data_IF_454656393511
#
_entry.id   IF_454656393511
#
_cell.length_a   1.000
_cell.length_b   1.000
_cell.length_c   1.000
_cell.angle_alpha   90.00
_cell.angle_beta   90.00
_cell.angle_gamma   90.00
#
_symmetry.space_group_name_H-M   'P 1'
#
loop_
_entity.id
_entity.type
_entity.pdbx_description
1 polymer ?
#
# COMPACT_ATOMS: atom_id res chain seq x y z
N UNK A 1 6.07 -19.65 -14.66
CA UNK A 1 4.74 -19.94 -14.67
C UNK A 1 4.46 -18.67 -13.70
N UNK A 2 3.00 -17.93 -14.09
CA UNK A 2 2.35 -17.12 -12.77
C UNK A 2 2.16 -18.03 -11.90
N UNK A 3 2.16 -17.23 -11.34
CA UNK A 3 1.94 -18.20 -9.50
C UNK A 3 0.69 -17.14 -9.06
N UNK A 4 -0.62 -17.74 -9.67
CA UNK A 4 -1.85 -17.61 -8.90
C UNK A 4 -2.10 -17.27 -7.81
N UNK A 5 -2.12 -16.00 -7.14
CA UNK A 5 -2.53 -16.16 -5.58
C UNK A 5 -3.22 -15.13 -5.20
N UNK A 6 -3.97 -15.58 -4.12
CA UNK A 6 -5.46 -14.20 -3.70
C UNK A 6 -4.59 -13.48 -2.88
N UNK A 7 -5.38 -11.89 -2.81
CA UNK A 7 -4.70 -11.08 -2.25
C UNK A 7 -4.39 -11.53 -0.52
N UNK A 8 -4.81 -12.11 -0.13
CA UNK A 8 -4.25 -12.96 1.13
C UNK A 8 -3.25 -13.80 1.24
N UNK A 9 -2.86 -14.51 0.62
CA UNK A 9 -1.53 -15.48 -0.24
C UNK A 9 -0.04 -14.28 -0.32
N UNK A 10 -1.00 -13.45 -0.99
CA UNK A 10 0.50 -12.39 -1.21
C UNK A 10 0.74 -11.66 -0.55
N UNK A 11 -0.42 -11.03 1.04
CA UNK A 11 0.25 -10.90 1.60
C UNK A 11 0.87 -11.29 3.25
N UNK A 12 0.72 -12.70 3.14
CA UNK A 12 0.90 -13.68 3.92
C UNK A 12 2.31 -13.98 3.25
N UNK A 13 2.87 -13.85 2.11
CA UNK A 13 4.27 -14.36 1.39
C UNK A 13 5.16 -12.91 1.36
N UNK A 14 4.49 -12.00 1.66
CA UNK A 14 5.16 -11.15 1.82
C UNK A 14 5.39 -10.78 3.25
N UNK A 15 4.92 -10.98 3.97
CA UNK A 15 5.02 -10.70 5.51
C UNK A 15 6.14 -11.88 5.78
N UNK A 16 6.16 -12.88 5.38
CA UNK A 16 6.75 -14.05 5.58
C UNK A 16 8.51 -13.61 5.47
N UNK A 17 8.84 -12.76 4.84
CA UNK A 17 9.83 -12.01 4.83
C UNK A 17 10.70 -11.06 5.80
N UNK A 18 11.93 -11.84 6.37
CA UNK A 18 12.21 -10.88 7.56
C UNK A 18 12.75 -9.17 6.85
N UNK A 19 12.90 -9.01 5.84
CA UNK A 19 13.80 -7.83 5.08
C UNK A 19 12.57 -7.00 4.09
N UNK A 20 11.52 -7.68 4.26
CA UNK A 20 10.48 -7.00 3.31
C UNK A 20 9.79 -5.88 4.10
N UNK A 21 10.07 -4.64 3.50
CA UNK A 21 9.52 -3.33 4.85
C UNK A 21 8.64 -2.63 4.28
N UNK A 22 8.02 -2.20 2.97
CA UNK A 22 7.17 -1.81 2.34
C UNK A 22 6.90 -2.37 1.26
N UNK A 23 5.55 -2.68 0.78
CA UNK A 23 4.61 -2.72 -0.50
C UNK A 23 4.61 -1.62 -1.28
N UNK A 24 5.00 -0.89 -2.35
CA UNK A 24 4.35 -0.24 -3.05
C UNK A 24 3.33 -0.29 -4.08
N UNK A 25 1.89 -0.33 -4.04
CA UNK A 25 0.61 -0.25 -4.91
C UNK A 25 -0.10 1.25 -5.61
N UNK A 26 -0.47 0.94 -6.32
CA UNK A 26 -1.65 1.71 -6.79
C UNK A 26 -3.25 1.11 -6.79
N UNK A 27 -3.76 1.62 -8.37
CA UNK A 27 -4.98 1.27 -8.34
C UNK A 27 -6.38 2.03 -7.59
N UNK A 28 -5.97 2.41 -6.45
CA UNK A 28 -7.19 3.06 -5.34
C UNK A 28 -7.31 4.34 -5.93
N UNK A 29 -6.24 5.14 -6.46
CA UNK A 29 -5.84 6.62 -7.01
C UNK A 29 -5.78 7.24 -5.01
N UNK A 30 -5.53 6.86 -3.85
CA UNK A 30 -5.74 7.11 -3.03
C UNK A 30 -3.80 7.15 -2.29
N UNK A 31 -3.56 7.69 -1.43
CA UNK A 31 -2.19 8.08 -0.95
C UNK A 31 -2.48 7.46 0.76
N UNK A 32 -1.96 5.81 0.60
CA UNK A 32 -2.59 5.25 1.85
C UNK A 32 -0.98 4.70 2.61
N UNK A 33 -0.88 4.74 3.77
CA UNK A 33 0.02 3.77 4.40
C UNK A 33 -0.73 3.15 5.74
N UNK A 34 -0.52 2.04 5.38
CA UNK A 34 -0.85 0.99 6.52
C UNK A 34 -0.18 -0.02 6.91
N UNK A 35 0.12 -0.13 7.65
CA UNK A 35 0.48 -1.40 8.31
C UNK A 35 -0.24 -3.06 8.27
N UNK A 36 0.69 -3.57 7.68
CA UNK A 36 0.22 -5.16 7.61
C UNK A 36 1.23 -5.54 8.66
N UNK A 37 0.78 -6.14 10.25
CA UNK A 37 0.69 -6.40 11.02
C UNK A 37 1.73 -7.63 11.49
N UNK A 38 2.31 -8.55 11.60
CA UNK A 38 2.69 -9.87 12.12
C UNK A 38 2.31 -9.78 13.69
N UNK A 39 1.97 -10.54 14.33
CA UNK A 39 1.30 -10.73 15.74
C UNK A 39 1.55 -12.57 15.73
N UNK A 40 2.22 -13.18 17.19
CA UNK A 40 2.06 -14.01 17.63
C UNK A 40 0.54 -14.56 18.41
N UNK A 41 -0.12 -15.48 17.71
CA UNK A 41 -1.39 -15.63 17.97
C UNK A 41 -1.56 -16.90 19.21
N UNK A 42 -2.61 -17.40 19.55
CA UNK A 42 -2.34 -18.30 20.57
C UNK A 42 -1.24 -19.67 20.04
N UNK A 43 -0.58 -20.30 21.18
CA UNK A 43 0.45 -21.56 20.74
C UNK A 43 1.44 -21.19 20.04
N UNK A 44 1.65 -19.72 19.63
CA UNK A 44 3.24 -18.83 18.99
C UNK A 44 2.83 -18.99 17.27
N UNK A 45 1.97 -19.68 16.38
CA UNK A 45 1.70 -19.85 15.49
C UNK A 45 1.73 -18.10 14.70
N UNK A 46 2.06 -17.56 13.76
CA UNK A 46 2.31 -15.78 13.66
C UNK A 46 0.80 -16.03 12.44
N UNK A 47 -0.05 -14.70 13.31
CA UNK A 47 -1.00 -14.30 11.79
C UNK A 47 -0.46 -12.63 11.58
N UNK A 48 -0.74 -12.77 10.39
CA UNK A 48 -0.76 -11.20 9.66
C UNK A 48 -2.02 -10.56 9.26
N UNK A 49 -1.74 -9.34 10.13
CA UNK A 49 -3.24 -8.42 9.89
C UNK A 49 -2.91 -7.05 9.05
N UNK A 50 -3.60 -6.11 8.58
CA UNK A 50 -4.09 -4.89 8.11
C UNK A 50 -5.50 -4.56 8.47
N UNK A 51 -6.35 -4.92 9.40
CA UNK A 51 -7.82 -5.16 9.65
C UNK A 51 -8.94 -5.11 8.62
N UNK A 52 -8.23 -5.62 7.48
CA UNK A 52 -8.63 -6.06 6.50
C UNK A 52 -8.74 -7.55 6.03
N UNK A 53 -7.61 -7.68 6.13
CA UNK A 53 -6.97 -9.12 5.98
C UNK A 53 -6.14 -9.40 6.91
N UNK A 54 -6.69 -11.15 7.43
CA UNK A 54 -6.42 -11.47 8.57
C UNK A 54 -5.76 -13.06 7.82
N UNK A 55 -4.71 -13.07 7.87
CA UNK A 55 -4.10 -14.16 7.21
C UNK A 55 -2.96 -15.32 8.29
N UNK A 56 -2.65 -16.52 7.93
CA UNK A 56 -1.43 -16.92 8.85
C UNK A 56 0.07 -16.76 8.32
N UNK A 57 0.69 -16.01 8.78
CA UNK A 57 2.08 -16.35 8.33
C UNK A 57 2.90 -16.81 8.50
N UNK A 58 3.79 -17.78 7.63
CA UNK A 58 4.91 -18.61 8.08
C UNK A 58 6.28 -17.94 7.55
N UNK A 59 7.27 -17.43 8.37
CA UNK A 59 8.61 -16.70 8.76
C UNK A 59 9.45 -17.55 8.08
N UNK A 60 9.96 -16.81 7.09
CA UNK A 60 10.72 -17.48 6.12
C UNK A 60 12.64 -18.06 6.72
N UNK A 61 12.48 -17.25 7.77
CA UNK A 61 13.86 -17.44 8.75
C UNK A 61 12.89 -17.44 10.12
N UNK A 62 13.35 -18.92 10.69
CA UNK A 62 13.29 -19.37 11.55
C UNK A 62 13.64 -18.53 13.35
N UNK A 63 13.38 -18.53 14.20
CA UNK A 63 13.81 -17.84 15.25
C UNK A 63 13.55 -16.15 15.63
N UNK A 64 14.06 -15.47 16.28
CA UNK A 64 13.69 -14.45 17.02
C UNK A 64 14.80 -13.60 16.64
N UNK A 65 14.63 -12.16 16.49
CA UNK A 65 16.10 -11.35 16.75
C UNK A 65 15.80 -11.14 18.00
N UNK A 66 17.34 -10.03 17.81
CA UNK A 66 17.84 -9.51 19.78
C UNK A 66 16.83 -9.01 21.01
N UNK A 67 15.70 -8.35 20.22
CA UNK A 67 14.87 -8.38 20.76
C UNK A 67 13.85 -9.17 21.82
N UNK A 68 14.13 -10.26 20.81
CA UNK A 68 13.22 -11.84 21.77
C UNK A 68 12.11 -11.62 20.49
N UNK A 69 11.51 -10.86 19.62
CA UNK A 69 10.21 -11.40 18.71
C UNK A 69 11.06 -12.08 17.34
N UNK A 70 9.58 -12.51 17.03
CA UNK A 70 9.63 -13.21 15.42
C UNK A 70 10.48 -12.61 14.55
N UNK A 71 11.71 -13.06 13.79
CA UNK A 71 12.26 -12.08 12.85
C UNK A 71 11.00 -11.44 11.78
N UNK A 72 9.67 -11.79 11.36
CA UNK A 72 8.91 -11.57 10.66
C UNK A 72 8.09 -10.57 11.59
N UNK A 73 8.02 -9.22 10.91
CA UNK A 73 7.77 -8.54 11.77
C UNK A 73 5.86 -7.64 11.30
N UNK A 74 5.98 -8.29 9.99
CA UNK A 74 5.17 -6.98 9.05
C UNK A 74 5.82 -6.34 8.07
N UNK A 75 4.85 -5.77 7.08
CA UNK A 75 5.36 -4.51 6.01
C UNK A 75 4.50 -3.08 6.30
N UNK A 76 5.05 -2.21 5.49
CA UNK A 76 3.92 -0.78 5.15
C UNK A 76 3.07 -1.40 3.80
N UNK A 77 2.26 -1.15 3.74
CA UNK A 77 1.48 -1.11 2.72
C UNK A 77 1.61 0.21 2.14
N UNK A 78 2.16 0.57 1.06
CA UNK A 78 2.18 2.32 0.56
C UNK A 78 1.78 2.41 -0.78
N UNK A 79 0.22 2.73 -0.27
CA UNK A 79 -0.72 3.29 -1.76
C UNK A 79 -0.35 4.23 -2.46
N UNK A 80 -0.19 4.78 -3.65
CA UNK A 80 0.45 6.10 -3.93
C UNK A 80 -0.87 6.49 -4.82
N UNK A 81 -0.52 7.98 -5.58
CA UNK A 81 -2.43 7.95 -5.88
C UNK A 81 -1.38 8.01 -7.61
N UNK A 82 -2.91 8.06 -8.54
CA UNK A 82 -2.36 8.16 -9.93
C UNK A 82 -2.00 9.22 -10.54
N UNK A 83 -1.11 9.23 -10.99
CA UNK A 83 -0.12 10.05 -12.11
C UNK A 83 -1.30 11.04 -12.99
N UNK A 84 -2.59 10.15 -13.13
CA UNK A 84 -3.56 10.70 -14.13
C UNK A 84 -4.47 11.76 -13.41
N UNK A 85 -4.27 11.51 -12.11
CA UNK A 85 -5.33 12.53 -11.48
C UNK A 85 -4.50 13.69 -10.75
N UNK A 86 -5.48 15.20 -10.70
CA UNK A 86 -4.64 16.34 -10.46
C UNK A 86 -5.96 17.13 -9.06
N UNK A 87 -4.97 17.87 -8.80
CA UNK A 87 -3.30 17.99 -8.91
C UNK A 87 -2.29 16.50 -9.02
N UNK A 88 -1.07 16.77 -9.56
CA UNK A 88 -0.53 15.34 -9.43
C UNK A 88 0.24 15.23 -8.18
N UNK A 89 0.30 14.13 -7.58
CA UNK A 89 0.82 13.70 -6.25
C UNK A 89 2.03 12.51 -6.26
N UNK A 90 3.00 12.89 -5.80
CA UNK A 90 4.06 12.04 -5.92
C UNK A 90 4.49 11.61 -4.48
N UNK A 91 4.73 9.99 -4.18
CA UNK A 91 5.88 9.95 -2.87
C UNK A 91 7.05 9.59 -3.04
N UNK A 92 8.12 10.10 -2.06
CA UNK A 92 9.15 10.05 -2.00
C UNK A 92 9.59 8.91 -1.44
N UNK A 93 10.34 7.63 -1.69
CA UNK A 93 10.58 6.67 -0.54
C UNK A 93 12.61 7.23 -0.30
N UNK A 94 12.68 7.65 0.89
CA UNK A 94 13.45 8.12 1.11
C UNK A 94 14.22 6.81 2.42
N UNK A 95 14.90 5.90 2.54
CA UNK A 95 15.92 5.41 3.47
C UNK A 95 16.85 5.44 3.94
N UNK A 96 16.95 5.59 5.25
CA UNK A 96 17.70 6.30 6.24
C UNK A 96 18.27 4.83 7.23
N UNK A 97 19.86 5.23 7.84
CA UNK A 97 20.40 4.31 8.63
C UNK A 97 20.60 5.28 10.31
N UNK A 98 19.64 4.85 10.69
CA UNK A 98 19.99 5.26 12.21
C UNK A 98 20.87 5.15 12.66
N UNK A 99 22.34 4.22 12.76
CA UNK A 99 23.04 3.60 13.16
C UNK A 99 22.87 2.87 14.53
N UNK A 100 22.26 2.41 15.09
CA UNK A 100 21.37 1.87 15.99
C UNK A 100 20.94 0.51 15.95
N UNK A 101 20.75 0.14 14.77
CA UNK A 101 20.24 -0.79 14.26
C UNK A 101 18.78 -0.47 14.03
N UNK A 102 18.42 0.51 13.92
CA UNK A 102 16.99 0.58 12.86
C UNK A 102 17.24 1.45 11.61
N UNK A 103 16.35 1.73 10.95
CA UNK A 103 16.59 2.18 10.08
C UNK A 103 14.78 3.29 9.66
N UNK A 104 14.89 3.78 9.09
CA UNK A 104 13.52 4.77 8.75
C UNK A 104 13.20 4.88 7.06
N UNK A 105 11.90 4.91 6.72
CA UNK A 105 11.29 5.12 5.65
C UNK A 105 10.89 6.44 5.32
N UNK A 106 10.85 7.87 4.93
CA UNK A 106 10.15 8.80 4.89
C UNK A 106 9.63 8.89 3.56
N UNK A 107 8.29 9.24 4.03
CA UNK A 107 7.33 8.89 2.39
C UNK A 107 7.20 10.44 2.32
N UNK A 108 7.66 11.63 2.46
CA UNK A 108 6.90 13.06 1.88
C UNK A 108 6.40 12.82 0.62
N UNK A 109 5.42 13.75 0.58
CA UNK A 109 4.32 13.71 -0.71
C UNK A 109 4.42 15.13 -1.59
N UNK A 110 5.00 14.84 -2.62
CA UNK A 110 5.13 16.45 -3.23
C UNK A 110 3.75 16.63 -4.23
N UNK A 111 3.31 17.73 -4.20
CA UNK A 111 2.31 17.89 -5.37
C UNK A 111 2.72 19.11 -5.82
N UNK A 112 2.17 18.65 -7.33
CA UNK A 112 2.83 19.51 -8.57
C UNK A 112 1.35 19.72 -9.13
N UNK A 113 1.13 20.70 -10.26
CA UNK A 113 0.46 21.05 -11.33
C UNK A 113 0.79 21.35 -12.76
N UNK A 114 0.34 20.17 -13.64
CA UNK A 114 0.75 20.20 -14.93
C UNK A 114 -0.52 20.29 -15.60
N UNK A 115 -0.82 21.43 -15.92
CA UNK A 115 -1.90 22.10 -16.80
C UNK A 115 -2.18 21.37 -18.00
N UNK A 116 -1.50 20.82 -19.06
CA UNK A 116 -2.09 20.00 -20.13
C UNK A 116 -2.36 18.54 -19.53
N UNK A 117 -2.05 17.91 -18.08
CA UNK A 117 -3.24 16.71 -17.74
C UNK A 117 -4.46 16.97 -16.96
N UNK A 118 -4.23 18.71 -16.51
CA UNK A 118 -5.52 18.95 -15.93
C UNK A 118 -6.77 18.33 -16.58
N UNK A 119 -6.86 18.34 -18.14
CA UNK A 119 -8.17 17.91 -18.77
C UNK A 119 -8.03 16.64 -18.93
N UNK A 120 -7.02 15.36 -18.85
CA UNK A 120 -7.03 14.33 -18.99
C UNK A 120 -8.03 13.82 -17.73
N UNK A 121 -7.23 14.73 -16.64
CA UNK A 121 -7.82 14.28 -15.14
C UNK A 121 -9.43 14.37 -14.80
N UNK A 122 -9.56 15.66 -14.95
CA UNK A 122 -11.16 15.99 -15.73
C UNK A 122 -12.27 15.29 -16.37
N UNK A 123 -11.42 14.43 -17.38
CA UNK A 123 -12.21 13.45 -18.44
C UNK A 123 -12.29 12.01 -17.39
N UNK A 124 -11.08 11.72 -16.94
CA UNK A 124 -10.99 10.73 -15.89
C UNK A 124 -12.03 10.76 -14.78
N UNK A 125 -11.94 11.81 -13.76
CA UNK A 125 -12.85 12.23 -13.28
C UNK A 125 -14.23 11.58 -13.43
N UNK A 126 -14.73 12.00 -14.64
CA UNK A 126 -16.17 11.95 -15.29
C UNK A 126 -16.19 10.48 -15.60
N UNK A 127 -14.94 9.45 -15.83
CA UNK A 127 -15.74 8.35 -15.90
C UNK A 127 -15.80 8.18 -17.62
N UNK A 128 -15.16 9.38 -18.50
CA UNK A 128 -15.64 9.35 -20.11
C UNK A 128 -14.37 8.63 -20.69
N UNK A 129 -13.33 7.88 -19.92
CA UNK A 129 -12.76 6.78 -20.56
C UNK A 129 -13.57 5.29 -20.03
N UNK A 130 -14.08 5.36 -18.83
CA UNK A 130 -14.62 4.10 -18.92
C UNK A 130 -16.25 3.62 -20.28
N UNK A 131 -16.55 4.63 -20.60
CA UNK A 131 -17.55 4.82 -21.17
C UNK A 131 -17.33 4.74 -22.98
N UNK A 132 -16.11 4.36 -23.13
CA UNK A 132 -15.72 4.34 -24.64
C UNK A 132 -16.21 2.84 -24.84
N UNK A 133 -16.41 1.82 -23.65
CA UNK A 133 -17.13 0.22 -24.58
C UNK A 133 -18.39 0.18 -23.70
N UNK A 134 -19.22 0.22 -24.97
CA UNK A 134 -20.74 -0.36 -24.23
C UNK A 134 -20.92 -1.35 -23.47
N UNK A 135 -19.86 -2.62 -23.05
CA UNK A 135 -19.92 -3.44 -22.53
C UNK A 135 -19.25 -3.25 -20.91
N UNK A 136 -18.82 -1.98 -20.95
CA UNK A 136 -18.37 -1.53 -19.21
C UNK A 136 -19.16 -1.45 -18.29
N UNK A 137 -21.02 -1.25 -19.12
CA UNK A 137 -21.56 -0.78 -18.05
C UNK A 137 -22.12 -2.16 -17.39
N UNK A 138 -21.96 -3.09 -18.18
CA UNK A 138 -22.93 -4.57 -17.55
C UNK A 138 -21.53 -5.27 -16.53
N UNK A 139 -20.33 -4.65 -16.43
CA UNK A 139 -19.69 -5.61 -15.34
C UNK A 139 -19.54 -5.03 -14.35
N UNK A 140 -20.15 -3.81 -14.11
CA UNK A 140 -19.70 -2.87 -13.13
C UNK A 140 -20.24 -3.59 -11.82
N UNK A 141 -20.29 -4.19 -10.71
CA UNK A 141 -20.74 -4.97 -9.51
C UNK A 141 -21.57 -3.60 -8.83
N UNK A 142 -22.60 -3.99 -7.93
CA UNK A 142 -23.68 -3.08 -7.25
C UNK A 142 -23.15 -2.39 -5.98
N UNK A 143 -21.86 -2.86 -5.91
CA UNK A 143 -21.19 -2.70 -4.47
C UNK A 143 -19.99 -1.69 -4.39
N UNK A 144 -20.72 -0.30 -4.81
CA UNK A 144 -19.80 0.84 -4.39
C UNK A 144 -19.90 1.15 -5.87
N UNK A 145 -21.06 1.80 -6.28
CA UNK A 145 -21.33 2.07 -7.50
C UNK A 145 -20.60 3.24 -8.80
N UNK A 146 -20.65 3.16 -9.78
CA UNK A 146 -20.02 4.24 -10.88
C UNK A 146 -19.92 5.78 -9.96
N UNK A 147 -20.65 6.48 -9.21
CA UNK A 147 -20.68 7.54 -8.49
C UNK A 147 -18.94 7.81 -7.78
N UNK A 148 -18.97 6.15 -7.15
CA UNK A 148 -18.08 5.89 -6.12
C UNK A 148 -16.78 5.47 -6.61
N UNK A 149 -16.96 5.87 -8.19
CA UNK A 149 -15.41 6.14 -9.26
C UNK A 149 -15.58 6.52 -10.10
N UNK A 150 -16.58 8.27 -10.39
CA UNK A 150 -16.61 9.03 -11.14
C UNK A 150 -17.15 10.03 -10.77
N UNK A 151 -16.60 10.45 -9.04
CA UNK A 151 -17.03 12.20 -8.99
C UNK A 151 -16.23 12.27 -7.81
N UNK A 152 -14.99 12.36 -7.82
CA UNK A 152 -13.81 12.28 -6.73
C UNK A 152 -13.48 13.90 -6.37
N UNK A 153 -13.31 14.46 -8.17
CA UNK A 153 -12.91 15.84 -8.04
C UNK A 153 -11.26 16.45 -7.82
N UNK A 154 -10.05 15.33 -7.88
CA UNK A 154 -9.01 15.93 -7.59
C UNK A 154 -8.27 14.43 -6.97
N UNK A 155 -7.20 14.56 -6.80
CA UNK A 155 -6.47 13.55 -6.31
C UNK A 155 -6.89 13.09 -4.76
N UNK A 156 -6.72 11.94 -4.29
CA UNK A 156 -7.09 11.52 -3.43
C UNK A 156 -5.97 11.43 -2.04
N UNK A 157 -5.58 12.86 -1.70
CA UNK A 157 -4.56 12.71 -0.71
C UNK A 157 -4.00 12.04 0.40
N UNK A 158 -5.38 11.09 0.90
CA UNK A 158 -5.33 10.49 2.11
C UNK A 158 -5.33 11.08 3.12
N UNK A 159 -5.41 10.46 4.46
CA UNK A 159 -5.69 11.48 5.80
C UNK A 159 -4.48 11.84 6.05
N UNK A 160 -4.73 12.96 7.17
CA UNK A 160 -3.41 13.31 7.57
C UNK A 160 -2.26 13.06 8.27
N UNK A 161 -2.38 11.62 8.37
CA UNK A 161 -1.49 10.51 9.37
C UNK A 161 -1.21 9.65 8.02
N UNK A 162 -1.64 9.94 6.38
CA UNK A 162 -0.97 8.85 5.37
C UNK A 162 0.09 10.14 5.18
N UNK A 163 0.32 11.52 4.68
CA UNK A 163 1.06 12.37 4.51
C UNK A 163 2.40 12.44 5.49
N UNK A 164 3.44 12.17 4.26
CA UNK A 164 4.71 13.07 5.01
C UNK A 164 4.94 11.92 6.17
N UNK A 165 5.11 10.59 6.00
CA UNK A 165 5.29 9.93 7.08
C UNK A 165 6.88 9.72 7.65
N UNK A 166 6.98 8.54 8.63
CA UNK A 166 8.22 8.37 8.82
C UNK A 166 7.77 7.01 9.48
N UNK A 167 8.63 5.93 8.83
CA UNK A 167 8.33 4.13 8.52
C UNK A 167 9.35 3.67 9.46
N UNK A 168 9.82 3.72 11.34
CA UNK A 168 10.35 2.63 11.37
C UNK A 168 10.27 1.75 11.18
N UNK A 169 11.72 0.77 10.96
CA UNK A 169 11.94 -0.50 10.85
C UNK A 169 13.56 -1.28 11.90
N UNK A 170 13.71 -2.42 11.79
CA UNK A 170 14.85 -2.69 12.59
C UNK A 170 15.66 -3.74 11.49
N UNK A 171 16.32 -3.21 11.22
CA UNK A 171 17.91 -3.57 10.48
C UNK A 171 17.51 -4.91 10.79
N UNK A 172 17.65 -6.01 9.57
CA UNK A 172 17.08 -7.54 9.59
C UNK A 172 19.34 -7.84 10.19
N UNK A 173 19.37 -8.44 11.25
CA UNK A 173 20.81 -9.28 11.79
C UNK A 173 20.62 -10.54 10.74
N UNK A 174 21.60 -11.13 10.23
CA UNK A 174 21.67 -12.45 9.25
C UNK A 174 22.83 -13.37 10.15
#
# INVERSE_FOLDING_TARGET
MPLDMTAAQVNAELAGWPNVLAWVAGHTHLHRVRPFAVTPGEGGALAGSNGTISTPVTCRKAGVAADGKPHCRGFWQVETASLIDYPQEQRLIEVFDNRNGTGTLRGPVLTHGFERSRKLAEADDRCQFFLLDPASWSRLPTDGGIDAVCGFGRTRQGEAGDRNVELTFRMPAF
#
